data_IF_851506218842
#
_entry.id   IF_851506218842
#
_cell.length_a   1.000
_cell.length_b   1.000
_cell.length_c   1.000
_cell.angle_alpha   90.00
_cell.angle_beta   90.00
_cell.angle_gamma   90.00
#
_symmetry.space_group_name_H-M   'P 1'
#
loop_
_entity.id
_entity.type
_entity.pdbx_description
1 polymer ?
#
# COMPACT_ATOMS: atom_id res chain seq x y z
N UNK A 1 -11.64 -3.14 -64.51
CA UNK A 1 -12.02 -3.54 -63.19
C UNK A 1 -11.59 -4.71 -62.47
N UNK A 2 -11.37 -4.13 -61.31
CA UNK A 2 -10.57 -4.74 -60.00
C UNK A 2 -10.18 -3.94 -59.28
N UNK A 3 -11.33 -3.61 -58.10
CA UNK A 3 -11.39 -3.29 -56.91
C UNK A 3 -10.71 -3.80 -55.79
N UNK A 4 -9.71 -3.55 -54.77
CA UNK A 4 -9.47 -4.55 -53.73
C UNK A 4 -8.40 -4.46 -52.76
N UNK A 5 -8.57 -3.68 -51.77
CA UNK A 5 -7.60 -3.76 -50.37
C UNK A 5 -6.28 -3.23 -50.13
N UNK A 6 -6.20 -2.43 -49.30
CA UNK A 6 -4.84 -1.41 -48.85
C UNK A 6 -4.22 -2.91 -48.09
N UNK A 7 -3.18 -2.76 -47.89
CA UNK A 7 -2.38 -3.63 -46.98
C UNK A 7 -2.48 -3.54 -45.64
N UNK A 8 -2.81 -4.92 -44.80
CA UNK A 8 -2.89 -4.37 -43.49
C UNK A 8 -1.59 -4.50 -42.71
N UNK A 9 -1.46 -3.48 -41.86
CA UNK A 9 -0.20 -3.09 -40.79
C UNK A 9 -0.38 -4.60 -40.24
N UNK A 10 0.49 -5.25 -39.47
CA UNK A 10 0.84 -6.35 -38.65
C UNK A 10 0.36 -6.15 -37.34
N UNK A 11 -0.67 -7.19 -36.94
CA UNK A 11 -1.30 -6.82 -35.60
C UNK A 11 -0.13 -7.18 -33.99
N UNK A 12 -0.26 -6.31 -33.00
CA UNK A 12 0.62 -6.56 -32.35
C UNK A 12 0.32 -8.04 -31.57
N UNK A 13 1.69 -9.16 -31.36
CA UNK A 13 1.56 -9.94 -30.97
C UNK A 13 1.46 -9.74 -29.42
N UNK A 14 0.28 -9.79 -28.83
CA UNK A 14 -0.32 -10.57 -27.62
C UNK A 14 0.33 -11.42 -27.31
N UNK A 15 1.53 -11.42 -26.52
CA UNK A 15 2.07 -12.81 -25.45
C UNK A 15 0.99 -13.42 -24.95
N UNK A 16 0.25 -13.99 -24.96
CA UNK A 16 -0.72 -14.59 -24.48
C UNK A 16 -0.21 -16.20 -23.37
N UNK A 17 0.18 -15.22 -22.27
CA UNK A 17 0.92 -16.59 -21.47
C UNK A 17 -0.26 -17.11 -20.64
N UNK A 18 -0.59 -18.96 -21.50
CA UNK A 18 -1.79 -19.56 -21.58
C UNK A 18 -1.83 -19.86 -19.99
N UNK A 19 -2.84 -19.04 -19.42
CA UNK A 19 -3.63 -19.35 -18.06
C UNK A 19 -2.87 -20.86 -17.90
N UNK A 20 -2.91 -21.16 -16.65
CA UNK A 20 -2.83 -22.61 -16.45
C UNK A 20 -3.91 -22.69 -15.65
N UNK A 21 -4.25 -23.90 -16.53
CA UNK A 21 -5.48 -24.74 -16.15
C UNK A 21 -6.41 -24.26 -14.91
N UNK A 22 -7.69 -24.39 -15.11
CA UNK A 22 -8.93 -24.33 -14.34
C UNK A 22 -8.43 -25.71 -13.63
N UNK A 23 -8.21 -25.71 -12.15
CA UNK A 23 -7.96 -26.98 -11.55
C UNK A 23 -9.56 -26.39 -11.06
N UNK A 24 -10.82 -27.35 -10.93
CA UNK A 24 -11.78 -27.21 -10.55
C UNK A 24 -11.82 -27.45 -8.93
N UNK A 25 -12.92 -26.71 -8.17
CA UNK A 25 -13.65 -26.87 -6.80
C UNK A 25 -12.98 -27.07 -5.63
N UNK A 26 -12.38 -25.81 -5.49
CA UNK A 26 -12.22 -25.49 -3.87
C UNK A 26 -13.81 -24.91 -3.26
N UNK A 27 -14.50 -25.95 -3.15
CA UNK A 27 -16.04 -25.83 -2.55
C UNK A 27 -16.10 -24.33 -1.56
N UNK A 28 -15.21 -24.33 -0.72
CA UNK A 28 -15.01 -23.33 -0.03
C UNK A 28 -14.70 -21.17 -0.33
N UNK A 29 -14.12 -21.80 -1.51
CA UNK A 29 -14.11 -20.34 -2.16
C UNK A 29 -15.31 -19.86 -2.76
N UNK A 30 -16.11 -20.57 -3.03
CA UNK A 30 -17.40 -20.18 -3.34
C UNK A 30 -18.53 -19.86 -2.00
N UNK A 31 -17.95 -20.41 -0.93
CA UNK A 31 -18.88 -20.32 0.41
C UNK A 31 -17.90 -18.87 1.09
N UNK A 32 -16.94 -18.63 1.26
CA UNK A 32 -16.40 -17.74 1.84
C UNK A 32 -16.43 -16.93 0.81
N UNK A 33 -16.38 -16.35 -0.70
CA UNK A 33 -16.88 -15.26 -1.70
C UNK A 33 -18.16 -14.70 -1.00
N UNK A 34 -19.66 -15.88 -0.91
CA UNK A 34 -20.60 -15.78 -0.76
C UNK A 34 -20.96 -14.82 0.55
N UNK A 35 -20.21 -15.71 1.20
CA UNK A 35 -20.64 -14.86 2.86
C UNK A 35 -20.29 -13.33 3.10
N UNK A 36 -20.54 -12.97 3.94
CA UNK A 36 -20.76 -11.57 3.91
C UNK A 36 -19.22 -10.93 5.02
N UNK A 37 -18.37 -11.13 5.21
CA UNK A 37 -17.01 -11.33 6.06
C UNK A 37 -16.14 -9.53 5.49
N UNK A 38 -17.23 -8.71 6.24
CA UNK A 38 -16.66 -6.98 5.43
C UNK A 38 -14.97 -7.52 6.33
N UNK A 39 -14.33 -7.46 6.84
CA UNK A 39 -13.31 -7.68 7.76
C UNK A 39 -11.99 -7.88 6.66
N UNK A 40 -12.67 -9.21 5.73
CA UNK A 40 -11.30 -10.19 5.09
C UNK A 40 -11.73 -10.65 3.66
N UNK A 41 -13.04 -10.56 3.41
CA UNK A 41 -13.57 -11.26 1.99
C UNK A 41 -14.06 -10.58 0.78
N UNK A 42 -14.00 -9.10 0.69
CA UNK A 42 -13.81 -8.35 -0.02
C UNK A 42 -13.42 -8.65 -1.30
N UNK A 43 -14.26 -8.79 -2.53
CA UNK A 43 -13.75 -9.52 -3.86
C UNK A 43 -13.74 -8.37 -4.71
N UNK A 44 -12.94 -7.58 -5.33
CA UNK A 44 -13.63 -6.13 -5.96
C UNK A 44 -12.44 -6.04 -7.50
N UNK A 45 -12.57 -4.99 -8.00
CA UNK A 45 -11.77 -4.44 -9.44
C UNK A 45 -11.19 -3.54 -8.56
N UNK A 46 -9.54 -3.11 -8.54
CA UNK A 46 -9.09 -1.91 -8.43
C UNK A 46 -9.56 -0.60 -8.67
N UNK A 47 -10.13 -0.50 -9.77
CA UNK A 47 -10.47 0.49 -10.55
C UNK A 47 -11.79 1.09 -9.93
N UNK A 48 -13.01 -0.16 -8.91
CA UNK A 48 -13.51 0.56 -8.47
C UNK A 48 -13.70 1.05 -7.23
N UNK A 49 -12.41 0.43 -6.34
CA UNK A 49 -11.65 0.76 -4.43
C UNK A 49 -11.48 2.28 -5.73
N UNK A 50 -10.42 2.45 -6.20
CA UNK A 50 -9.87 3.91 -6.47
C UNK A 50 -10.73 4.82 -6.06
N UNK A 51 -11.97 4.68 -7.39
CA UNK A 51 -13.18 5.24 -7.73
C UNK A 51 -13.70 5.54 -6.09
N UNK A 52 -13.80 4.37 -5.67
CA UNK A 52 -14.75 4.59 -3.89
C UNK A 52 -14.04 5.53 -3.28
N UNK A 53 -12.74 5.41 -3.01
CA UNK A 53 -10.97 6.55 -2.07
C UNK A 53 -11.27 7.71 -3.21
N UNK A 54 -11.54 7.93 -4.37
CA UNK A 54 -11.33 9.62 -4.74
C UNK A 54 -12.41 9.93 -4.61
N UNK A 55 -13.56 9.65 -4.39
CA UNK A 55 -15.12 10.06 -4.16
C UNK A 55 -15.01 10.69 -2.91
N UNK A 56 -14.59 9.47 -1.82
CA UNK A 56 -14.05 10.25 -0.47
C UNK A 56 -13.00 11.18 -0.34
N UNK A 57 -12.00 11.16 -0.94
CA UNK A 57 -10.72 12.42 -1.19
C UNK A 57 -12.04 13.48 -1.82
N UNK A 58 -12.46 13.71 -2.60
CA UNK A 58 -13.21 14.59 -3.04
C UNK A 58 -14.75 15.14 -2.60
N UNK A 59 -14.83 14.44 -1.43
CA UNK A 59 -16.33 14.85 -0.42
C UNK A 59 -17.17 14.39 -0.59
N UNK A 60 -16.91 12.90 -1.03
CA UNK A 60 -18.31 11.83 -0.65
C UNK A 60 -19.31 12.22 -1.58
N UNK A 61 -19.79 13.36 -2.39
CA UNK A 61 -21.16 13.08 -2.70
C UNK A 61 -21.90 12.27 -3.66
N UNK A 62 -20.78 11.50 -4.61
CA UNK A 62 -21.36 10.39 -5.30
C UNK A 62 -21.86 9.32 -4.63
N UNK A 63 -21.22 9.15 -3.32
CA UNK A 63 -21.33 8.02 -2.32
C UNK A 63 -22.68 8.43 -1.02
N UNK A 64 -23.14 9.36 -1.44
CA UNK A 64 -24.32 9.63 0.16
C UNK A 64 -23.65 10.42 0.85
N UNK A 65 -22.42 10.85 1.00
CA UNK A 65 -21.55 11.09 2.63
C UNK A 65 -22.24 12.36 2.67
N UNK A 66 -22.43 12.63 3.86
CA UNK A 66 -22.53 13.81 4.58
C UNK A 66 -21.43 14.82 5.15
N UNK A 67 -21.44 16.06 4.92
CA UNK A 67 -20.35 17.07 5.52
C UNK A 67 -19.82 16.55 6.72
N UNK A 68 -21.09 16.77 7.73
CA UNK A 68 -20.43 15.74 9.28
C UNK A 68 -19.72 14.65 8.95
N UNK A 69 -20.09 13.64 8.32
CA UNK A 69 -19.24 12.41 7.99
C UNK A 69 -17.99 12.82 7.27
N UNK A 70 -17.48 13.38 6.19
CA UNK A 70 -16.50 13.69 5.51
C UNK A 70 -15.40 14.59 6.72
N UNK A 71 -16.16 15.36 7.36
CA UNK A 71 -15.60 16.04 8.87
C UNK A 71 -14.97 15.14 9.88
N UNK A 72 -15.78 14.31 10.10
CA UNK A 72 -15.34 13.27 10.74
C UNK A 72 -14.04 12.28 10.60
N UNK A 73 -14.19 11.98 9.11
CA UNK A 73 -12.75 11.23 8.67
C UNK A 73 -11.71 11.52 8.19
N UNK A 74 -11.92 13.32 8.29
CA UNK A 74 -10.77 14.11 8.07
C UNK A 74 -9.74 14.23 9.22
N UNK A 75 -10.63 14.29 10.43
CA UNK A 75 -9.84 14.02 11.70
C UNK A 75 -8.68 13.16 12.20
N UNK A 76 -7.58 13.78 12.61
CA UNK A 76 -6.76 13.03 12.84
C UNK A 76 -7.05 12.22 13.97
N UNK A 77 -6.09 10.62 14.04
CA UNK A 77 -6.73 9.79 14.95
C UNK A 77 -6.38 10.35 16.59
N UNK A 78 -7.62 10.16 17.21
CA UNK A 78 -6.84 10.67 18.53
C UNK A 78 -6.68 9.67 19.42
N UNK A 79 -5.78 9.90 20.01
CA UNK A 79 -4.55 8.96 20.78
C UNK A 79 -5.82 8.04 21.93
N UNK A 80 -5.80 6.36 21.77
CA UNK A 80 -6.96 5.49 22.57
C UNK A 80 -6.10 6.04 24.54
N UNK A 81 -7.21 5.39 25.33
CA UNK A 81 -6.97 5.76 26.49
C UNK A 81 -5.18 5.06 27.29
N UNK A 82 -4.83 4.12 26.66
CA UNK A 82 -3.48 3.24 27.00
C UNK A 82 -2.18 4.01 25.81
N UNK A 83 -3.00 4.42 24.90
CA UNK A 83 -1.69 5.32 24.02
C UNK A 83 -2.05 4.53 22.92
N UNK A 84 -0.57 4.31 21.79
CA UNK A 84 -0.69 4.53 20.44
C UNK A 84 -0.59 2.50 20.33
N UNK A 85 0.07 1.97 21.39
CA UNK A 85 0.95 0.79 20.72
C UNK A 85 -0.33 -0.43 20.72
N UNK A 86 -0.48 -1.09 19.37
CA UNK A 86 -1.09 -2.41 19.08
C UNK A 86 -0.98 -3.62 19.68
N UNK A 87 -1.92 -3.94 20.70
CA UNK A 87 -1.04 -5.33 21.37
C UNK A 87 -1.62 -6.60 20.21
N UNK A 88 -1.65 -6.25 19.20
CA UNK A 88 -1.78 -7.59 18.39
C UNK A 88 -0.66 -7.03 16.55
N UNK A 89 -0.39 -6.14 16.57
CA UNK A 89 0.40 -5.67 15.46
C UNK A 89 1.94 -5.10 15.97
N UNK A 90 2.21 -5.11 17.52
CA UNK A 90 3.38 -4.83 18.18
C UNK A 90 3.84 -3.57 17.95
N UNK A 91 2.92 -2.89 17.65
CA UNK A 91 3.46 -1.16 16.82
C UNK A 91 2.91 -0.36 17.20
N UNK A 92 2.69 1.15 17.55
CA UNK A 92 2.33 1.89 17.69
C UNK A 92 1.58 2.49 15.99
N UNK A 93 0.46 2.29 16.82
CA UNK A 93 -0.53 2.64 15.57
C UNK A 93 -1.46 3.71 15.21
N UNK A 94 -2.36 4.17 14.46
CA UNK A 94 -3.56 4.93 14.70
C UNK A 94 -4.74 4.81 13.58
N UNK A 95 -5.53 4.52 14.63
CA UNK A 95 -6.87 4.00 13.33
C UNK A 95 -7.84 5.02 14.67
N UNK A 96 -9.24 5.43 13.08
CA UNK A 96 -10.07 6.34 13.25
C UNK A 96 -11.12 5.93 12.61
N UNK A 97 -12.53 5.67 13.33
CA UNK A 97 -13.37 5.11 12.55
C UNK A 97 -13.39 4.03 11.77
N UNK A 98 -12.38 3.18 11.76
CA UNK A 98 -12.61 1.21 11.56
C UNK A 98 -11.38 1.78 10.05
N UNK A 99 -10.38 2.99 9.77
CA UNK A 99 -9.52 3.43 8.78
C UNK A 99 -8.08 3.20 9.86
N UNK A 100 -7.10 3.25 9.03
CA UNK A 100 -5.71 3.35 9.24
C UNK A 100 -5.59 4.91 8.85
N UNK A 101 -5.14 5.44 9.93
CA UNK A 101 -4.78 6.87 9.79
C UNK A 101 -3.12 6.99 9.43
N UNK A 102 -2.22 7.97 8.76
CA UNK A 102 -0.43 7.80 9.14
C UNK A 102 -0.01 7.51 10.20
N UNK A 103 0.79 7.42 10.54
CA UNK A 103 1.70 6.83 11.82
C UNK A 103 3.34 6.98 11.76
N UNK A 104 4.30 7.26 12.60
CA UNK A 104 5.56 7.48 12.38
C UNK A 104 6.09 6.25 11.11
N UNK A 105 6.01 5.18 11.53
CA UNK A 105 6.08 4.37 11.24
C UNK A 105 5.46 3.84 9.73
N UNK A 106 4.41 3.93 9.47
CA UNK A 106 3.55 3.85 8.24
C UNK A 106 3.03 5.47 7.62
N UNK A 107 3.52 6.13 6.83
CA UNK A 107 3.25 7.14 6.26
C UNK A 107 2.59 6.93 4.93
N UNK A 108 1.48 7.70 4.66
CA UNK A 108 1.00 7.73 3.53
C UNK A 108 0.03 9.14 3.07
N UNK A 109 -0.04 9.36 1.87
CA UNK A 109 -0.89 10.73 1.87
C UNK A 109 0.05 11.61 2.16
N UNK A 110 -0.44 13.28 1.80
CA UNK A 110 -0.02 14.16 2.02
C UNK A 110 0.07 14.10 3.94
N UNK A 111 1.13 16.07 3.69
CA UNK A 111 1.33 15.73 5.23
C UNK A 111 0.59 16.03 6.36
N UNK A 112 -0.71 16.25 6.30
CA UNK A 112 -2.05 16.96 6.66
C UNK A 112 -2.66 15.48 8.20
N UNK A 113 -1.57 14.34 7.69
CA UNK A 113 -2.58 13.29 8.78
C UNK A 113 -3.96 12.88 8.71
N UNK A 114 -4.82 13.84 7.56
CA UNK A 114 -6.38 13.75 7.41
C UNK A 114 -6.21 12.69 6.30
N UNK A 115 -5.41 11.78 5.63
CA UNK A 115 -5.80 10.43 5.16
C UNK A 115 -6.66 9.44 5.52
N UNK A 116 -7.32 8.47 5.20
CA UNK A 116 -7.57 7.70 5.62
C UNK A 116 -7.84 6.48 4.96
N UNK A 117 -7.05 5.22 5.27
CA UNK A 117 -7.08 4.21 4.48
C UNK A 117 -7.05 2.34 4.93
N UNK A 118 -7.25 1.51 4.55
CA UNK A 118 -7.63 0.33 4.64
C UNK A 118 -6.33 -0.87 4.21
N UNK A 119 -5.97 -1.38 5.46
CA UNK A 119 -4.34 -2.21 4.69
C UNK A 119 -5.19 -3.56 4.59
N UNK A 120 -4.43 -4.67 3.49
CA UNK A 120 -5.17 -5.60 3.21
C UNK A 120 -3.74 -6.93 3.58
N UNK A 121 -3.80 -7.88 4.12
CA UNK A 121 -3.33 -8.98 4.25
C UNK A 121 -2.78 -9.11 3.08
N UNK A 122 -1.27 -9.71 2.99
CA UNK A 122 -0.39 -9.38 1.55
C UNK A 122 0.14 -8.03 1.16
N UNK A 123 -0.29 -6.97 1.54
CA UNK A 123 0.25 -5.77 0.49
C UNK A 123 -0.77 -5.10 0.25
N UNK A 124 -1.63 -5.77 -0.27
CA UNK A 124 -2.86 -4.63 -0.64
C UNK A 124 -3.06 -3.73 0.17
N UNK A 125 -3.29 -2.27 -0.65
CA UNK A 125 -3.59 -0.56 0.27
C UNK A 125 -4.37 -0.28 -0.67
N UNK A 126 -5.46 0.89 0.15
CA UNK A 126 -5.74 1.68 -0.47
C UNK A 126 -6.27 3.11 0.59
N UNK A 127 -6.46 4.30 -0.06
CA UNK A 127 -6.59 5.56 0.97
C UNK A 127 -6.73 6.83 0.17
N UNK A 128 -7.76 7.59 0.99
CA UNK A 128 -8.38 9.00 0.26
C UNK A 128 -7.25 9.73 1.18
N UNK A 129 -6.89 10.75 0.60
CA UNK A 129 -6.29 11.96 0.68
C UNK A 129 -7.03 13.45 0.20
N UNK A 130 -7.65 13.55 1.23
CA UNK A 130 -8.37 14.93 1.02
C UNK A 130 -7.70 16.43 0.53
N UNK A 131 -6.41 15.88 1.05
CA UNK A 131 -5.49 17.34 0.36
C UNK A 131 -5.06 17.68 -0.72
N UNK A 132 -4.67 15.86 -0.84
CA UNK A 132 -4.42 16.28 -2.51
C UNK A 132 -5.61 15.53 -3.65
N UNK A 133 -6.92 15.85 -2.91
CA UNK A 133 -8.10 15.15 -3.68
C UNK A 133 -7.97 13.66 -4.26
N UNK A 134 -6.81 13.17 -4.03
CA UNK A 134 -6.29 11.64 -4.80
C UNK A 134 -6.71 10.56 -3.75
N UNK A 135 -7.99 9.84 -4.41
CA UNK A 135 -7.41 8.26 -4.04
C UNK A 135 -6.88 7.18 -4.65
N UNK A 136 -6.33 6.39 -3.63
CA UNK A 136 -4.78 5.22 -4.13
C UNK A 136 -5.39 4.37 -3.78
N UNK A 137 -5.38 3.26 -4.58
CA UNK A 137 -5.28 1.71 -4.75
C UNK A 137 -4.49 0.90 -5.08
N UNK A 138 -3.83 0.01 -4.61
CA UNK A 138 -3.60 -1.25 -5.11
C UNK A 138 -3.83 -2.51 -4.67
N UNK A 139 -3.91 -3.36 -5.27
CA UNK A 139 -4.23 -4.97 -4.99
C UNK A 139 -3.15 -5.72 -5.99
N UNK A 140 -2.95 -7.12 -5.42
CA UNK A 140 -2.37 -8.16 -6.37
C UNK A 140 -2.87 -9.39 -6.04
N UNK A 141 -2.67 -10.62 -6.59
CA UNK A 141 -3.07 -11.58 -6.44
C UNK A 141 -1.41 -12.71 -5.94
N UNK A 142 -0.43 -12.22 -5.61
CA UNK A 142 0.49 -12.13 -5.35
C UNK A 142 0.55 -11.99 -4.04
N UNK A 143 0.67 -12.73 -2.67
CA UNK A 143 0.95 -11.96 -1.57
C UNK A 143 2.12 -11.90 -1.32
N UNK A 144 2.45 -11.02 -0.45
CA UNK A 144 3.95 -10.54 0.18
C UNK A 144 3.46 -10.72 1.84
N UNK A 145 4.92 -10.74 2.87
CA UNK A 145 4.85 -10.80 3.98
C UNK A 145 4.83 -9.70 4.91
N UNK A 146 4.81 -8.71 4.55
CA UNK A 146 4.98 -7.04 4.65
C UNK A 146 3.57 -6.66 5.67
N UNK A 147 3.18 -6.58 6.32
CA UNK A 147 2.43 -5.84 7.12
C UNK A 147 1.89 -4.21 6.60
N UNK A 148 3.13 -3.51 6.00
CA UNK A 148 2.35 -2.30 5.07
C UNK A 148 4.20 -1.93 4.75
N UNK A 149 4.34 -0.83 3.90
CA UNK A 149 5.09 -1.10 2.94
C UNK A 149 5.78 -1.72 1.93
N UNK A 150 4.52 -2.31 1.74
CA UNK A 150 4.58 -3.78 0.53
C UNK A 150 5.68 -3.08 -0.77
N UNK A 151 7.19 -3.40 -1.69
CA UNK A 151 7.92 -2.92 -2.02
C UNK A 151 7.16 -2.04 -3.47
N UNK A 152 6.07 -2.96 -4.11
CA UNK A 152 5.71 -2.77 -5.22
C UNK A 152 4.06 -1.70 -4.42
N UNK A 153 3.77 -2.07 -3.67
CA UNK A 153 2.49 -0.69 -3.57
C UNK A 153 3.72 0.57 -3.24
N UNK A 154 4.45 0.73 -2.16
CA UNK A 154 4.99 1.70 -2.24
C UNK A 154 5.91 2.56 -3.44
N UNK A 155 6.66 1.81 -3.80
CA UNK A 155 6.98 2.45 -5.58
C UNK A 155 6.05 3.48 -6.35
N UNK A 156 5.09 2.55 -6.26
CA UNK A 156 3.72 3.18 -6.92
C UNK A 156 3.18 4.22 -6.54
N UNK A 157 3.24 4.74 -4.59
CA UNK A 157 2.72 5.32 -3.88
C UNK A 157 3.75 6.41 -3.84
N UNK A 158 4.85 5.95 -3.87
CA UNK A 158 6.08 7.04 -3.76
C UNK A 158 6.27 7.72 -5.61
N UNK A 159 5.97 7.55 -6.65
CA UNK A 159 5.93 7.62 -7.16
C UNK A 159 4.56 8.90 -7.75
N UNK A 160 3.60 8.27 -7.55
CA UNK A 160 2.22 9.22 -7.40
C UNK A 160 2.92 10.58 -6.32
N UNK A 161 2.75 10.35 -5.02
CA UNK A 161 2.77 11.43 -4.38
C UNK A 161 4.33 12.38 -4.54
N UNK A 162 5.67 11.63 -4.41
CA UNK A 162 6.59 12.37 -4.03
C UNK A 162 6.92 12.91 -5.76
N UNK A 163 6.77 12.18 -6.81
CA UNK A 163 7.60 12.85 -8.10
C UNK A 163 6.34 13.50 -8.29
N UNK A 164 4.72 13.15 -8.87
CA UNK A 164 3.62 13.45 -9.30
C UNK A 164 3.24 14.89 -9.09
N UNK A 165 2.76 14.61 -7.74
CA UNK A 165 2.21 15.65 -6.76
C UNK A 165 3.26 16.35 -6.26
N UNK A 166 4.29 16.13 -5.74
CA UNK A 166 5.57 16.86 -4.81
C UNK A 166 5.26 17.05 -3.55
N UNK A 167 4.54 15.84 -3.03
CA UNK A 167 4.29 15.84 -1.63
C UNK A 167 5.45 15.11 -0.64
N UNK A 168 4.90 14.85 0.56
CA UNK A 168 6.26 14.45 1.22
C UNK A 168 6.82 12.65 1.06
N UNK A 169 7.96 12.54 0.86
CA UNK A 169 8.38 11.14 0.55
C UNK A 169 7.40 9.81 1.36
N UNK A 170 6.79 8.94 1.17
CA UNK A 170 5.69 7.86 1.27
C UNK A 170 6.24 6.87 1.96
N UNK A 171 8.29 6.68 1.76
CA UNK A 171 8.61 5.97 2.64
C UNK A 171 9.02 6.25 4.38
N UNK A 172 8.97 5.96 5.42
CA UNK A 172 9.58 6.60 6.72
C UNK A 172 11.34 6.62 6.47
N UNK A 173 11.62 7.72 7.46
CA UNK A 173 13.06 7.72 7.39
C UNK A 173 13.72 6.38 7.80
N UNK A 174 14.78 5.80 7.01
CA UNK A 174 15.64 4.58 7.22
C UNK A 174 16.10 4.86 8.63
N UNK A 175 16.34 5.71 9.24
CA UNK A 175 16.60 6.18 10.50
C UNK A 175 15.37 5.96 11.53
N UNK A 176 14.37 6.26 11.36
CA UNK A 176 13.02 5.92 12.11
C UNK A 176 12.61 4.61 12.13
N UNK A 177 13.27 3.84 11.58
CA UNK A 177 12.70 2.10 11.13
C UNK A 177 13.19 1.74 13.00
N UNK A 178 11.95 1.63 13.42
CA UNK A 178 12.24 0.19 14.77
C UNK A 178 11.69 -0.40 14.46
N UNK A 179 11.53 -1.43 13.04
CA UNK A 179 11.83 -2.72 12.44
C UNK A 179 12.82 -2.94 12.89
N UNK A 180 14.16 -2.77 12.26
CA UNK A 180 15.68 -3.53 12.12
C UNK A 180 16.13 -3.74 13.12
N UNK A 181 15.73 -2.97 14.43
CA UNK A 181 15.96 -3.22 15.87
C UNK A 181 15.79 -4.50 16.44
N UNK A 182 14.13 -4.48 16.25
CA UNK A 182 13.58 -5.19 16.83
C UNK A 182 13.85 -6.86 15.85
N UNK A 183 14.11 -7.20 15.11
CA UNK A 183 14.29 -7.97 13.91
C UNK A 183 15.93 -8.42 14.29
N UNK A 184 16.55 -7.87 13.97
CA UNK A 184 18.30 -8.10 14.59
C UNK A 184 18.45 -8.38 16.29
N UNK A 185 17.65 -8.37 17.46
CA UNK A 185 17.47 -8.87 18.67
C UNK A 185 16.62 -10.31 18.41
N UNK A 186 15.96 -11.14 17.31
CA UNK A 186 15.46 -12.00 17.10
C UNK A 186 16.24 -12.97 16.93
N UNK A 187 16.99 -12.27 15.48
CA UNK A 187 18.22 -13.07 15.00
C UNK A 187 19.38 -13.24 15.13
N UNK A 188 19.87 -12.17 16.42
CA UNK A 188 20.95 -12.58 16.76
C UNK A 188 21.10 -13.56 18.27
N UNK A 189 19.84 -13.55 18.62
CA UNK A 189 19.89 -14.33 19.70
C UNK A 189 19.29 -15.84 19.35
N UNK A 190 19.60 -15.98 18.18
CA UNK A 190 19.26 -17.29 17.49
C UNK A 190 20.75 -18.05 16.90
N UNK A 191 21.49 -17.36 16.61
CA UNK A 191 23.06 -18.06 15.77
C UNK A 191 24.25 -17.34 16.55
N UNK A 192 24.81 -17.92 17.37
CA UNK A 192 25.93 -17.36 18.23
C UNK A 192 26.87 -17.09 16.95
N UNK A 193 26.92 -16.22 16.19
CA UNK A 193 28.17 -15.73 15.40
C UNK A 193 27.45 -14.02 14.33
N UNK A 194 27.90 -13.24 14.47
CA UNK A 194 27.20 -12.15 13.66
C UNK A 194 27.45 -12.49 11.79
N UNK A 195 26.66 -12.97 11.60
CA UNK A 195 27.04 -12.59 9.88
C UNK A 195 27.77 -11.76 9.10
N UNK A 196 28.85 -11.76 8.43
CA UNK A 196 29.86 -11.10 7.83
C UNK A 196 29.00 -10.07 6.43
N UNK A 197 29.17 -8.76 7.35
CA UNK A 197 28.62 -7.72 6.04
C UNK A 197 28.73 -7.86 4.26
N UNK A 198 27.66 -8.34 3.50
CA UNK A 198 27.46 -7.99 2.64
C UNK A 198 27.88 -6.57 1.63
N UNK A 199 27.54 -5.51 2.67
CA UNK A 199 27.54 -4.27 1.55
C UNK A 199 28.88 -3.38 2.22
N UNK A 200 30.44 -3.53 1.58
CA UNK A 200 31.04 -2.68 1.98
C UNK A 200 31.03 -1.08 1.28
N UNK A 201 30.86 -0.23 1.49
CA UNK A 201 31.13 1.10 0.38
C UNK A 201 32.06 1.37 0.24
N UNK A 202 32.00 2.14 -1.13
CA UNK A 202 33.98 2.52 -1.63
C UNK A 202 34.16 3.31 -1.15
N UNK A 203 35.71 3.19 -0.20
CA UNK A 203 36.20 4.71 0.52
C UNK A 203 36.81 5.01 -1.07
N UNK A 204 36.61 6.32 -1.20
CA UNK A 204 37.00 7.23 -1.95
C UNK A 204 38.38 7.87 -1.35
N UNK A 205 39.23 7.42 -2.22
CA UNK A 205 41.22 7.37 -1.79
C UNK A 205 41.16 8.83 -2.57
N UNK A 206 41.09 9.49 -1.13
CA UNK A 206 42.08 10.67 -1.38
C UNK A 206 43.30 11.12 -1.45
N UNK A 207 44.24 11.43 -2.17
CA UNK A 207 45.54 11.88 -2.39
C UNK A 207 45.71 12.99 -2.05
N UNK A 208 46.50 13.47 -1.34
CA UNK A 208 46.85 15.09 -0.97
C UNK A 208 48.52 14.44 -0.21
N UNK A 209 49.73 14.30 -1.35
CA UNK A 209 50.76 15.05 -0.96
C UNK A 209 51.59 16.11 -0.04
N UNK A 210 52.42 16.74 0.61
CA UNK A 210 53.18 17.12 -0.56
C UNK A 210 54.46 16.07 -0.66
#
# INVERSE_FOLDING_TARGET
MGAGYPARLPRPVVGLVRERAHKPDRPWKTYVQAAEIPAANGVGQVRSIVKLYGEVATGGAALGLTDATMDALRVAAPPPTNGLFDEVLRVETRFSLGYIKPFPAFRFGSESDRASGTMGLGGSFAFADPNTGTGFAYAMNRTGFRLWDEPREVALREALFARVLGERPQRPDPASGLFWPLIRGALESRSGSPPRAIWSSPTASSTAGP
#
